data_IF_987963822306
#
_entry.id   IF_987963822306
#
_cell.length_a   1.000
_cell.length_b   1.000
_cell.length_c   1.000
_cell.angle_alpha   90.00
_cell.angle_beta   90.00
_cell.angle_gamma   90.00
#
_symmetry.space_group_name_H-M   'P 1'
#
loop_
_entity.id
_entity.type
_entity.pdbx_description
1 polymer ?
#
# COMPACT_ATOMS: atom_id res chain seq x y z
N UNK A 1 -21.58 45.00 20.28
CA UNK A 1 -20.91 44.34 20.61
C UNK A 1 -20.10 43.34 19.72
N UNK A 2 -18.68 43.08 20.15
CA UNK A 2 -17.76 42.70 18.50
C UNK A 2 -18.09 41.67 18.24
N UNK A 3 -17.10 40.85 16.75
CA UNK A 3 -16.68 39.65 16.26
C UNK A 3 -18.02 39.20 15.08
N UNK A 4 -17.06 38.61 14.41
CA UNK A 4 -16.50 38.36 13.28
C UNK A 4 -16.56 38.33 11.77
N UNK A 5 -16.00 39.02 11.09
CA UNK A 5 -16.17 38.60 9.59
C UNK A 5 -15.12 37.33 9.54
N UNK A 6 -16.41 36.28 8.91
CA UNK A 6 -15.23 35.00 8.62
C UNK A 6 -14.28 35.19 7.52
N UNK A 7 -12.94 34.71 7.87
CA UNK A 7 -11.98 35.25 6.52
C UNK A 7 -12.15 33.76 5.45
N UNK A 8 -12.01 34.20 4.57
CA UNK A 8 -12.29 33.09 2.93
C UNK A 8 -10.85 32.54 3.39
N UNK A 9 -10.93 31.43 3.43
CA UNK A 9 -9.41 30.44 3.30
C UNK A 9 -9.92 29.96 1.97
N UNK A 10 -9.01 30.70 1.06
CA UNK A 10 -8.69 29.86 0.07
C UNK A 10 -7.30 29.06 -0.06
N UNK A 11 -7.76 28.06 0.36
CA UNK A 11 -6.15 27.11 -0.11
C UNK A 11 -5.77 26.98 -1.84
N UNK A 12 -4.70 27.33 -2.07
CA UNK A 12 -4.54 27.39 -3.00
C UNK A 12 -4.21 26.26 -4.52
N UNK A 13 -5.04 24.87 -3.46
CA UNK A 13 -4.96 23.27 -3.99
C UNK A 13 -7.04 23.76 -3.95
N UNK A 14 -7.76 23.41 -4.93
CA UNK A 14 -8.98 23.49 -5.56
C UNK A 14 -9.69 22.79 -4.84
N UNK A 15 -9.77 22.15 -3.64
CA UNK A 15 -10.56 21.12 -2.86
C UNK A 15 -11.24 22.07 -2.30
N UNK A 16 -12.73 21.57 -2.59
CA UNK A 16 -13.78 22.91 -2.25
C UNK A 16 -14.27 21.97 -0.18
N UNK A 17 -14.04 22.40 0.66
CA UNK A 17 -13.97 22.01 2.14
C UNK A 17 -15.24 22.55 2.80
N UNK A 18 -16.11 21.90 2.63
CA UNK A 18 -17.95 22.56 2.88
C UNK A 18 -17.64 22.68 5.09
N UNK A 19 -17.55 23.03 5.53
CA UNK A 19 -17.66 23.16 7.28
C UNK A 19 -19.09 24.15 7.43
N UNK A 20 -20.09 23.38 8.31
CA UNK A 20 -21.14 23.67 8.93
C UNK A 20 -21.11 23.63 10.23
N UNK A 21 -21.28 24.58 11.06
CA UNK A 21 -21.44 24.50 12.87
C UNK A 21 -22.87 23.87 12.87
N UNK A 22 -22.67 22.86 13.91
CA UNK A 22 -24.41 22.44 13.96
C UNK A 22 -25.41 23.24 14.78
N UNK A 23 -26.26 23.16 13.60
CA UNK A 23 -27.50 23.88 14.30
C UNK A 23 -28.89 22.89 14.85
N UNK A 24 -29.79 23.06 15.50
CA UNK A 24 -30.87 22.29 16.38
C UNK A 24 -31.83 22.32 15.03
N UNK A 25 -32.40 21.60 14.70
CA UNK A 25 -33.48 21.59 13.85
C UNK A 25 -34.61 22.05 14.68
N UNK A 26 -34.78 23.16 13.39
CA UNK A 26 -36.40 24.12 14.28
C UNK A 26 -37.78 22.75 14.57
N UNK A 27 -38.12 23.28 15.47
CA UNK A 27 -39.56 22.15 16.05
C UNK A 27 -40.51 22.67 15.28
N UNK A 28 -41.12 21.89 14.46
CA UNK A 28 -42.38 22.26 13.50
C UNK A 28 -43.26 22.37 14.38
N UNK A 29 -44.14 23.13 14.57
CA UNK A 29 -45.70 23.46 14.98
C UNK A 29 -46.49 22.21 14.26
N UNK A 30 -47.33 21.75 15.07
CA UNK A 30 -48.49 20.21 14.12
C UNK A 30 -49.37 21.17 13.97
N UNK A 31 -50.00 22.67 13.93
CA UNK A 31 -51.11 23.37 14.14
C UNK A 31 -50.54 24.66 13.23
N UNK A 32 -51.78 25.34 12.29
CA UNK A 32 -51.04 26.23 11.46
C UNK A 32 -52.19 27.25 11.92
N UNK A 33 -51.54 28.14 13.19
CA UNK A 33 -52.39 29.55 13.67
C UNK A 33 -51.90 30.53 12.80
N UNK A 34 -53.10 31.32 12.08
CA UNK A 34 -52.41 32.22 11.22
C UNK A 34 -52.08 34.01 12.10
N UNK A 35 -52.22 33.66 13.10
CA UNK A 35 -51.88 34.79 14.11
C UNK A 35 -50.04 34.81 14.51
N UNK A 36 -49.35 34.19 14.17
CA UNK A 36 -48.12 33.93 14.37
C UNK A 36 -47.29 34.25 13.24
N UNK A 37 -47.38 34.67 12.32
CA UNK A 37 -46.71 35.20 10.89
C UNK A 37 -46.15 36.64 10.91
N UNK A 38 -46.56 37.36 11.74
CA UNK A 38 -45.91 38.99 11.79
C UNK A 38 -44.62 39.07 12.49
N UNK A 39 -44.02 37.97 13.62
CA UNK A 39 -43.05 38.13 13.95
C UNK A 39 -42.09 37.12 14.25
N UNK A 40 -41.36 36.83 12.73
CA UNK A 40 -39.64 36.61 12.86
C UNK A 40 -39.93 36.04 10.98
N UNK A 41 -38.70 36.49 10.74
CA UNK A 41 -38.14 36.33 9.28
C UNK A 41 -38.61 35.00 9.01
N UNK A 42 -39.48 34.74 8.57
CA UNK A 42 -39.63 33.36 7.88
C UNK A 42 -39.26 33.37 6.84
N UNK A 43 -38.44 32.67 6.22
CA UNK A 43 -37.44 32.62 4.50
C UNK A 43 -38.63 31.34 4.57
N UNK A 44 -39.54 31.59 3.30
CA UNK A 44 -40.55 30.61 2.45
C UNK A 44 -39.18 29.61 1.73
N UNK A 45 -39.09 29.08 2.66
CA UNK A 45 -38.27 27.77 1.86
C UNK A 45 -38.36 27.76 0.43
N UNK A 46 -38.45 28.03 -0.91
CA UNK A 46 -39.04 27.67 -1.80
C UNK A 46 -38.75 26.03 -2.23
N UNK A 47 -40.04 25.32 -2.60
CA UNK A 47 -39.89 23.64 -2.54
C UNK A 47 -38.71 23.63 -3.92
N UNK A 48 -38.36 22.40 -3.12
CA UNK A 48 -36.77 22.18 -3.93
C UNK A 48 -37.28 21.06 -4.98
N UNK A 49 -38.70 20.77 -5.23
CA UNK A 49 -39.43 19.50 -6.17
C UNK A 49 -39.50 20.78 -7.51
N UNK A 50 -39.02 21.94 -7.72
CA UNK A 50 -39.34 22.66 -8.99
C UNK A 50 -38.17 23.36 -9.07
N UNK A 51 -37.11 23.22 -7.90
CA UNK A 51 -35.69 23.96 -8.49
C UNK A 51 -34.56 23.52 -9.78
N UNK A 52 -34.93 24.52 -10.73
CA UNK A 52 -34.08 23.87 -11.84
C UNK A 52 -32.13 23.57 -11.77
N UNK A 53 -31.96 24.04 -9.95
CA UNK A 53 -30.50 24.09 -10.02
C UNK A 53 -30.25 22.57 -9.55
N UNK A 54 -31.34 21.75 -8.57
CA UNK A 54 -31.38 20.65 -8.21
C UNK A 54 -31.27 19.45 -9.01
N UNK A 55 -30.52 18.87 -9.64
CA UNK A 55 -30.37 17.89 -10.58
C UNK A 55 -31.21 16.52 -9.77
N UNK A 56 -32.00 16.02 -10.04
CA UNK A 56 -32.71 14.41 -9.43
C UNK A 56 -32.01 13.36 -10.10
N UNK A 57 -31.02 12.63 -10.10
CA UNK A 57 -30.60 11.87 -10.34
C UNK A 57 -29.51 11.11 -9.98
N UNK A 58 -28.62 9.60 -10.33
CA UNK A 58 -27.32 8.91 -9.82
C UNK A 58 -26.42 10.11 -10.88
N UNK A 59 -25.67 10.85 -10.13
CA UNK A 59 -24.47 11.65 -10.63
C UNK A 59 -23.38 11.18 -10.99
N UNK A 60 -23.24 9.30 -11.37
CA UNK A 60 -22.07 8.60 -12.25
C UNK A 60 -22.61 8.31 -13.45
N UNK A 61 -23.24 8.82 -14.10
CA UNK A 61 -23.53 8.57 -15.32
C UNK A 61 -23.76 9.65 -15.81
N UNK A 62 -23.01 10.69 -15.58
CA UNK A 62 -22.68 11.89 -16.34
C UNK A 62 -21.56 11.92 -17.05
N UNK A 63 -21.65 11.81 -18.52
CA UNK A 63 -20.97 12.11 -19.75
C UNK A 63 -21.16 13.38 -19.82
N UNK A 64 -19.75 14.33 -20.00
CA UNK A 64 -19.73 15.43 -19.65
C UNK A 64 -19.65 15.48 -21.31
N UNK A 65 -21.12 15.88 -21.78
CA UNK A 65 -21.53 16.19 -23.04
C UNK A 65 -20.69 18.02 -23.55
N UNK A 66 -20.22 18.13 -24.69
CA UNK A 66 -19.61 19.27 -25.36
C UNK A 66 -20.36 19.96 -25.27
N UNK A 67 -20.47 21.02 -25.02
CA UNK A 67 -21.55 21.97 -25.24
C UNK A 67 -21.78 22.80 -26.47
N UNK A 68 -21.81 22.01 -27.59
CA UNK A 68 -22.11 21.82 -28.95
C UNK A 68 -22.82 20.79 -29.71
N UNK A 69 -23.77 19.80 -28.62
CA UNK A 69 -23.90 18.55 -29.65
C UNK A 69 -25.58 19.19 -29.76
N UNK A 70 -25.50 19.32 -31.50
CA UNK A 70 -26.93 19.66 -31.91
C UNK A 70 -27.77 18.20 -31.46
N UNK A 71 -28.97 18.66 -31.26
CA UNK A 71 -29.63 17.41 -30.55
C UNK A 71 -30.17 16.34 -32.04
N UNK A 72 -30.46 15.23 -32.02
CA UNK A 72 -30.65 14.23 -32.52
C UNK A 72 -31.81 14.82 -33.66
N UNK A 73 -31.83 14.62 -34.86
CA UNK A 73 -33.32 15.03 -35.73
C UNK A 73 -34.07 14.08 -35.10
N UNK A 74 -34.09 12.90 -34.56
CA UNK A 74 -34.95 11.92 -33.75
C UNK A 74 -35.99 12.75 -32.84
N UNK A 75 -34.89 13.37 -31.65
CA UNK A 75 -35.63 13.75 -30.57
C UNK A 75 -36.84 15.17 -31.13
N UNK A 76 -36.59 15.50 -32.11
CA UNK A 76 -37.02 16.80 -32.98
C UNK A 76 -38.33 16.79 -33.55
N UNK A 77 -38.04 15.73 -34.20
CA UNK A 77 -39.17 15.02 -34.74
C UNK A 77 -40.07 14.75 -33.72
N UNK A 78 -40.17 13.82 -32.45
CA UNK A 78 -40.63 13.27 -31.53
C UNK A 78 -41.30 14.21 -30.66
N UNK A 79 -40.88 15.29 -30.78
CA UNK A 79 -41.35 16.56 -30.15
C UNK A 79 -42.18 17.38 -30.89
N UNK A 80 -41.98 17.53 -32.00
CA UNK A 80 -42.89 18.10 -32.81
C UNK A 80 -44.55 17.03 -32.91
N UNK A 81 -44.10 16.11 -33.42
CA UNK A 81 -45.00 15.42 -32.99
C UNK A 81 -46.09 14.94 -31.98
N UNK A 82 -45.42 15.39 -30.97
CA UNK A 82 -46.29 15.28 -29.45
C UNK A 82 -47.06 16.86 -29.69
N UNK A 83 -46.50 17.84 -29.99
CA UNK A 83 -47.03 19.35 -29.82
C UNK A 83 -48.31 19.09 -31.27
N UNK A 84 -48.08 18.84 -32.05
CA UNK A 84 -48.79 18.45 -33.04
C UNK A 84 -50.68 17.84 -32.50
N UNK A 85 -50.28 16.51 -31.79
CA UNK A 85 -51.46 16.13 -30.96
C UNK A 85 -51.82 16.89 -29.77
N UNK A 86 -51.10 17.38 -29.27
CA UNK A 86 -51.94 18.14 -28.07
C UNK A 86 -52.48 19.31 -28.95
N UNK A 87 -51.96 19.93 -30.12
CA UNK A 87 -53.39 20.93 -30.86
C UNK A 87 -54.15 20.21 -31.19
N UNK A 88 -53.60 18.79 -31.66
CA UNK A 88 -55.64 18.12 -32.27
C UNK A 88 -56.33 18.03 -31.15
N UNK A 89 -55.58 17.39 -29.72
CA UNK A 89 -56.85 17.33 -28.72
C UNK A 89 -57.27 18.76 -28.53
N UNK A 90 -56.93 19.94 -28.15
CA UNK A 90 -57.62 21.38 -28.12
C UNK A 90 -58.55 21.28 -28.87
N UNK A 91 -58.42 21.12 -30.85
CA UNK A 91 -59.44 21.77 -31.76
C UNK A 91 -60.49 20.75 -31.50
N UNK A 92 -60.33 19.32 -30.79
CA UNK A 92 -61.64 17.96 -30.82
C UNK A 92 -62.19 18.90 -29.71
N UNK A 93 -61.63 19.37 -28.36
CA UNK A 93 -62.23 19.33 -27.20
C UNK A 93 -63.14 20.77 -27.65
N UNK A 94 -62.70 21.87 -28.79
CA UNK A 94 -63.94 22.73 -29.23
C UNK A 94 -64.80 22.06 -29.95
N UNK A 95 -64.06 21.32 -31.00
CA UNK A 95 -65.86 20.55 -31.56
C UNK A 95 -66.59 19.89 -30.81
N UNK A 96 -66.32 19.62 -29.64
CA UNK A 96 -66.98 18.82 -28.41
C UNK A 96 -68.31 19.59 -28.43
N UNK A 97 -68.01 20.92 -28.24
CA UNK A 97 -68.93 21.94 -27.44
C UNK A 97 -70.12 22.38 -28.90
N UNK A 98 -70.92 21.26 -28.78
CA UNK A 98 -72.30 21.47 -29.70
C UNK A 98 -73.34 20.82 -28.75
N UNK A 99 -74.32 21.54 -28.24
CA UNK A 99 -75.76 21.70 -28.24
C UNK A 99 -76.40 21.30 -26.36
N UNK A 100 -76.24 22.62 -25.87
CA UNK A 100 -76.98 22.95 -25.33
C UNK A 100 -77.69 24.44 -25.61
N UNK A 101 -79.04 24.68 -25.83
CA UNK A 101 -79.11 26.33 -26.15
C UNK A 101 -79.08 27.10 -24.89
N UNK A 102 -78.89 28.19 -25.09
CA UNK A 102 -78.24 29.37 -24.35
C UNK A 102 -79.84 28.94 -23.37
N UNK A 103 -79.56 29.41 -21.83
CA UNK A 103 -80.67 30.00 -20.81
C UNK A 103 -81.33 30.92 -21.28
N UNK A 104 -82.19 30.85 -21.22
CA UNK A 104 -83.49 32.26 -21.39
C UNK A 104 -82.99 33.49 -20.31
N UNK A 105 -83.54 34.89 -20.91
CA UNK A 105 -83.31 35.76 -19.74
C UNK A 105 -83.79 35.02 -18.56
N UNK A 106 -82.88 35.38 -17.21
CA UNK A 106 -83.53 35.40 -15.85
C UNK A 106 -83.61 34.52 -15.13
N UNK A 107 -83.00 32.71 -16.43
CA UNK A 107 -82.70 31.43 -15.45
C UNK A 107 -80.89 30.72 -15.52
N UNK A 108 -80.96 30.37 -14.90
CA UNK A 108 -79.50 29.54 -14.95
C UNK A 108 -79.74 27.93 -15.05
N UNK A 109 -79.03 27.22 -15.81
CA UNK A 109 -79.04 26.00 -15.77
C UNK A 109 -78.24 25.61 -14.77
N UNK A 110 -78.96 24.85 -13.45
CA UNK A 110 -78.39 23.99 -12.59
C UNK A 110 -78.59 22.67 -13.14
N UNK A 111 -77.57 22.07 -12.63
CA UNK A 111 -77.09 20.35 -12.86
C UNK A 111 -78.17 19.61 -11.96
N UNK A 112 -78.74 19.89 -10.93
CA UNK A 112 -79.55 19.27 -9.96
C UNK A 112 -80.21 20.58 -8.94
N UNK A 113 -81.76 20.40 -9.41
CA UNK A 113 -82.40 21.10 -8.70
C UNK A 113 -82.70 20.55 -7.15
N UNK A 114 -81.58 21.37 -5.66
CA UNK A 114 -81.90 20.76 -4.36
C UNK A 114 -82.57 21.26 -3.35
N UNK A 115 -83.79 22.26 -4.12
CA UNK A 115 -83.95 23.15 -2.87
C UNK A 115 -85.43 22.67 -3.10
N UNK A 116 -86.20 22.56 -1.17
CA UNK A 116 -87.07 21.74 -1.26
C UNK A 116 -88.36 22.50 -1.31
N UNK A 117 -88.92 21.72 -2.40
CA UNK A 117 -90.25 22.51 -3.14
C UNK A 117 -91.47 21.72 -2.50
N UNK A 118 -92.10 22.09 -1.19
CA UNK A 118 -93.16 21.32 -0.73
C UNK A 118 -94.25 22.73 -0.89
N UNK A 119 -95.37 22.19 -1.38
CA UNK A 119 -96.99 23.11 -1.45
C UNK A 119 -97.20 22.94 0.26
N UNK A 120 -97.72 23.99 1.10
CA UNK A 120 -98.36 23.42 2.26
C UNK A 120 -99.59 23.52 1.52
N UNK A 121 -100.72 22.34 1.66
CA UNK A 121 -101.92 22.32 0.93
C UNK A 121 -102.98 22.61 2.24
N UNK A 122 -103.42 23.33 2.30
CA UNK A 122 -104.68 24.39 3.14
C UNK A 122 -106.11 23.90 3.23
N UNK A 123 -106.27 23.05 2.76
CA UNK A 123 -107.90 22.10 3.39
C UNK A 123 -107.74 20.76 4.14
N UNK A 124 -107.79 21.01 5.08
CA UNK A 124 -108.37 20.64 6.40
C UNK A 124 -110.00 19.99 6.00
N UNK A 125 -110.12 18.70 5.84
CA UNK A 125 -111.49 17.92 5.57
C UNK A 125 -112.37 18.27 6.93
N UNK A 126 -113.50 18.01 6.99
CA UNK A 126 -114.63 18.28 8.02
C UNK A 126 -114.37 17.05 8.84
N UNK A 127 -114.58 16.96 9.78
CA UNK A 127 -114.69 16.12 10.99
C UNK A 127 -116.06 16.10 11.48
N UNK A 128 -116.42 15.14 11.10
CA UNK A 128 -118.21 14.99 11.89
C UNK A 128 -118.05 13.99 12.85
N UNK A 129 -118.26 14.80 14.28
CA UNK A 129 -118.39 13.47 15.33
C UNK A 129 -119.65 13.06 15.69
N UNK A 130 -119.89 11.96 15.26
CA UNK A 130 -121.30 11.29 16.40
C UNK A 130 -120.47 10.40 17.31
N UNK A 131 -121.46 10.77 18.29
CA UNK A 131 -121.56 10.30 19.68
C UNK A 131 -121.88 9.09 19.77
N UNK A 132 -121.66 7.57 20.08
CA UNK A 132 -122.59 6.42 20.09
C UNK A 132 -122.16 5.70 21.29
N UNK A 133 -123.00 6.04 22.15
CA UNK A 133 -123.73 5.03 23.66
C UNK A 133 -123.15 3.59 23.13
N UNK A 134 -122.05 2.95 24.44
CA UNK A 134 -121.20 2.24 24.71
C UNK A 134 -122.03 0.79 24.82
N UNK A 135 -121.29 -0.38 24.31
CA UNK A 135 -121.60 -1.38 24.84
C UNK A 135 -119.90 -2.04 25.23
N UNK A 136 -120.01 -2.42 26.47
CA UNK A 136 -118.78 -2.91 27.03
C UNK A 136 -117.63 -3.34 26.05
N UNK A 137 -116.31 -2.99 26.28
CA UNK A 137 -115.54 -3.79 25.21
C UNK A 137 -115.16 -5.38 26.33
N UNK A 138 -115.54 -6.15 25.72
CA UNK A 138 -114.49 -7.85 26.65
C UNK A 138 -113.76 -7.59 25.42
N UNK A 139 -112.63 -7.80 26.40
CA UNK A 139 -111.17 -7.70 25.96
C UNK A 139 -110.67 -9.42 24.72
N UNK A 140 -110.66 -8.73 23.62
CA UNK A 140 -110.43 -10.13 22.41
C UNK A 140 -108.98 -10.17 22.54
N UNK A 141 -108.81 -11.65 22.66
CA UNK A 141 -107.33 -11.87 22.88
C UNK A 141 -106.96 -11.53 21.91
N UNK A 142 -105.72 -11.31 21.52
CA UNK A 142 -104.65 -10.80 20.47
C UNK A 142 -104.48 -11.53 19.48
N UNK A 143 -105.04 -10.85 18.14
CA UNK A 143 -105.30 -11.91 16.88
C UNK A 143 -103.77 -12.08 16.46
N UNK A 144 -103.51 -13.58 16.44
CA UNK A 144 -101.79 -14.06 16.28
C UNK A 144 -100.98 -13.15 14.89
N UNK A 145 -100.35 -12.46 15.35
CA UNK A 145 -99.63 -12.23 14.47
C UNK A 145 -99.33 -12.83 12.84
N UNK A 146 -99.90 -12.37 11.82
CA UNK A 146 -100.07 -13.07 10.53
C UNK A 146 -98.31 -13.08 9.84
N UNK A 147 -97.53 -14.22 10.36
CA UNK A 147 -96.19 -14.55 9.31
C UNK A 147 -96.84 -14.95 7.88
N UNK A 148 -96.14 -14.01 6.86
CA UNK A 148 -96.61 -14.40 5.55
C UNK A 148 -95.57 -15.77 5.33
N UNK A 149 -96.28 -16.64 5.02
CA UNK A 149 -95.61 -17.85 4.31
C UNK A 149 -94.42 -16.83 3.27
N UNK A 150 -93.24 -18.20 3.73
CA UNK A 150 -91.74 -17.33 2.64
C UNK A 150 -92.34 -17.96 0.83
N UNK A 151 -92.86 -17.03 0.02
CA UNK A 151 -93.11 -17.06 -1.25
C UNK A 151 -91.70 -16.67 -2.05
N UNK A 152 -90.65 -17.42 -2.31
CA UNK A 152 -89.73 -17.57 -3.34
C UNK A 152 -89.25 -19.35 -3.10
N UNK A 153 -88.53 -19.44 -4.24
CA UNK A 153 -87.29 -21.10 -4.20
C UNK A 153 -86.20 -20.30 -3.44
N UNK A 154 -85.46 -21.18 -2.48
CA UNK A 154 -84.26 -20.61 -2.25
C UNK A 154 -83.20 -21.77 -2.92
N UNK A 155 -82.40 -21.15 -3.67
CA UNK A 155 -81.29 -21.64 -4.65
C UNK A 155 -79.16 -21.43 -3.99
N UNK A 156 -78.65 -22.51 -3.70
CA UNK A 156 -77.81 -22.49 -3.34
C UNK A 156 -76.89 -22.71 -4.68
N UNK A 157 -75.82 -21.40 -4.97
CA UNK A 157 -75.22 -21.72 -5.39
C UNK A 157 -73.72 -21.64 -4.98
N UNK A 158 -72.46 -22.78 -5.11
CA UNK A 158 -71.51 -23.13 -4.93
C UNK A 158 -70.35 -23.14 -5.84
N UNK A 159 -69.08 -22.60 -5.55
CA UNK A 159 -68.18 -22.96 -6.56
C UNK A 159 -67.47 -24.36 -5.76
N UNK A 160 -67.12 -25.35 -6.31
CA UNK A 160 -66.70 -26.07 -6.22
C UNK A 160 -64.74 -26.19 -6.41
N UNK A 161 -63.97 -27.11 -5.52
CA UNK A 161 -62.70 -26.69 -5.62
C UNK A 161 -61.95 -27.36 -6.81
N UNK A 162 -61.52 -26.27 -8.01
CA UNK A 162 -60.88 -26.45 -8.99
C UNK A 162 -61.85 -26.02 -10.17
N UNK A 163 -62.85 -25.25 -9.91
CA UNK A 163 -64.19 -24.88 -10.95
C UNK A 163 -63.57 -23.46 -11.70
N UNK A 164 -62.92 -22.82 -10.99
CA UNK A 164 -62.15 -21.62 -11.34
C UNK A 164 -60.67 -21.48 -11.59
N UNK A 165 -60.22 -22.91 -11.72
CA UNK A 165 -58.49 -22.90 -12.06
C UNK A 165 -58.13 -22.89 -13.25
N UNK A 166 -57.52 -22.02 -13.74
CA UNK A 166 -56.92 -21.52 -15.29
C UNK A 166 -55.53 -21.50 -15.01
N UNK A 167 -54.95 -23.06 -15.81
CA UNK A 167 -54.08 -23.28 -15.93
C UNK A 167 -53.01 -22.91 -16.30
N UNK A 168 -52.77 -21.47 -17.10
CA UNK A 168 -52.65 -20.97 -18.24
C UNK A 168 -52.22 -19.97 -17.72
N UNK A 169 -52.88 -18.87 -16.40
CA UNK A 169 -52.83 -18.05 -15.40
C UNK A 169 -51.96 -18.59 -14.15
N UNK A 170 -52.18 -19.51 -13.73
CA UNK A 170 -51.86 -19.97 -12.26
C UNK A 170 -49.93 -20.39 -12.34
N UNK A 171 -49.79 -21.08 -13.59
CA UNK A 171 -48.44 -21.70 -14.20
C UNK A 171 -47.39 -20.65 -14.05
N UNK A 172 -47.81 -19.35 -14.46
CA UNK A 172 -46.72 -18.26 -14.84
C UNK A 172 -45.98 -17.85 -13.68
N UNK A 173 -46.31 -17.74 -12.30
CA UNK A 173 -45.53 -17.15 -11.16
C UNK A 173 -44.33 -18.47 -11.12
N UNK A 174 -45.03 -20.23 -11.15
CA UNK A 174 -43.82 -21.06 -10.90
C UNK A 174 -42.98 -21.06 -11.91
N UNK A 175 -43.05 -20.67 -13.44
CA UNK A 175 -42.44 -20.76 -14.33
C UNK A 175 -41.61 -19.75 -14.23
N UNK A 176 -42.02 -18.20 -14.08
CA UNK A 176 -41.05 -17.45 -14.30
C UNK A 176 -40.12 -17.21 -13.11
N UNK A 177 -40.62 -17.77 -11.72
CA UNK A 177 -39.15 -18.55 -10.49
C UNK A 177 -38.58 -19.39 -11.19
N UNK A 178 -38.84 -20.62 -11.63
CA UNK A 178 -37.80 -21.52 -12.52
C UNK A 178 -36.95 -21.07 -13.33
N UNK A 179 -37.55 -20.34 -14.34
CA UNK A 179 -36.98 -19.87 -15.36
C UNK A 179 -35.81 -18.93 -14.45
N UNK A 180 -36.56 -17.66 -13.84
CA UNK A 180 -35.50 -16.58 -12.76
C UNK A 180 -34.17 -17.37 -12.12
N UNK A 181 -34.47 -18.67 -11.45
CA UNK A 181 -33.32 -19.02 -10.63
C UNK A 181 -32.80 -20.14 -11.45
N UNK A 182 -32.74 -20.67 -12.46
CA UNK A 182 -31.99 -21.28 -13.41
C UNK A 182 -31.55 -20.16 -14.43
N UNK A 183 -31.71 -18.93 -14.45
CA UNK A 183 -30.80 -18.52 -15.30
C UNK A 183 -29.62 -17.75 -14.49
N UNK A 184 -30.45 -17.07 -13.09
CA UNK A 184 -29.51 -16.52 -12.02
C UNK A 184 -28.54 -17.90 -11.76
N UNK A 185 -28.69 -19.01 -11.89
CA UNK A 185 -27.76 -19.94 -11.24
C UNK A 185 -26.58 -20.12 -12.45
N UNK A 186 -27.06 -20.63 -13.68
CA UNK A 186 -25.96 -20.55 -14.81
C UNK A 186 -25.28 -19.40 -14.91
N UNK A 187 -26.06 -18.41 -14.61
CA UNK A 187 -24.92 -16.96 -14.76
C UNK A 187 -23.53 -17.05 -13.97
N UNK A 188 -24.45 -17.51 -12.16
CA UNK A 188 -23.32 -17.30 -11.64
C UNK A 188 -22.11 -18.54 -11.47
N UNK A 189 -22.57 -19.55 -12.19
CA UNK A 189 -21.77 -21.15 -12.32
C UNK A 189 -20.60 -20.36 -13.50
N UNK A 190 -21.35 -19.24 -14.78
CA UNK A 190 -19.89 -19.29 -16.01
C UNK A 190 -19.15 -18.51 -14.92
N UNK A 191 -19.55 -17.13 -14.36
CA UNK A 191 -18.99 -15.91 -13.66
C UNK A 191 -17.93 -16.60 -12.91
N UNK A 192 -18.02 -17.44 -11.49
CA UNK A 192 -17.58 -18.58 -11.04
C UNK A 192 -16.21 -18.92 -12.05
N UNK A 193 -16.39 -19.93 -13.10
CA UNK A 193 -15.79 -20.71 -13.84
C UNK A 193 -14.72 -19.76 -14.65
N UNK A 194 -15.18 -18.62 -15.02
CA UNK A 194 -14.13 -17.70 -15.91
C UNK A 194 -12.86 -16.83 -14.56
N UNK A 195 -13.41 -16.60 -13.84
CA UNK A 195 -12.93 -16.80 -12.07
C UNK A 195 -11.87 -17.21 -12.39
N UNK A 196 -12.05 -18.45 -11.90
CA UNK A 196 -11.40 -19.29 -11.47
C UNK A 196 -9.81 -19.65 -12.75
N UNK A 197 -10.62 -19.50 -14.09
CA UNK A 197 -9.44 -19.55 -14.78
C UNK A 197 -8.88 -18.45 -15.25
N UNK A 198 -8.87 -17.10 -14.62
CA UNK A 198 -8.35 -15.91 -14.75
C UNK A 198 -7.19 -16.49 -13.75
N UNK A 199 -7.53 -16.51 -12.01
CA UNK A 199 -7.31 -17.01 -11.02
C UNK A 199 -5.79 -18.10 -11.33
N UNK A 200 -6.29 -19.12 -11.92
CA UNK A 200 -5.42 -20.55 -12.57
C UNK A 200 -4.45 -19.80 -13.48
N UNK A 201 -4.88 -18.86 -14.49
CA UNK A 201 -3.71 -18.20 -15.45
C UNK A 201 -2.31 -17.19 -14.73
N UNK A 202 -3.19 -16.50 -14.00
CA UNK A 202 -2.11 -15.63 -12.98
C UNK A 202 -1.15 -17.07 -12.38
N UNK A 203 -1.92 -17.62 -11.50
CA UNK A 203 -1.22 -18.13 -10.85
C UNK A 203 0.32 -19.29 -11.80
N UNK A 204 0.01 -19.79 -12.90
CA UNK A 204 1.08 -20.13 -13.63
C UNK A 204 1.83 -19.63 -14.61
N UNK A 205 1.48 -18.14 -14.95
CA UNK A 205 2.25 -17.48 -14.94
C UNK A 205 3.54 -16.69 -14.08
N UNK A 206 3.04 -16.17 -12.79
CA UNK A 206 3.45 -16.36 -11.72
C UNK A 206 4.55 -17.52 -11.10
N UNK A 207 3.80 -18.90 -11.27
CA UNK A 207 5.21 -19.56 -11.07
C UNK A 207 6.28 -19.84 -12.39
N UNK A 208 5.99 -20.12 -13.61
CA UNK A 208 6.96 -19.66 -14.49
C UNK A 208 7.69 -18.27 -14.32
N UNK A 209 7.72 -17.51 -13.81
CA UNK A 209 8.31 -16.25 -13.58
C UNK A 209 9.53 -17.26 -12.30
N UNK A 210 8.47 -17.13 -11.36
CA UNK A 210 9.33 -17.24 -9.89
C UNK A 210 10.29 -18.87 -10.67
N UNK A 211 10.02 -19.63 -10.99
CA UNK A 211 10.97 -20.90 -11.53
C UNK A 211 12.26 -20.38 -12.29
N UNK A 212 11.92 -19.39 -13.26
CA UNK A 212 13.14 -18.36 -14.09
C UNK A 212 13.98 -17.96 -13.10
N UNK A 213 13.22 -16.98 -12.74
CA UNK A 213 14.46 -16.31 -11.22
C UNK A 213 15.01 -17.01 -10.18
N UNK A 214 14.79 -18.11 -9.73
CA UNK A 214 15.37 -19.29 -9.01
C UNK A 214 16.29 -19.82 -10.00
N UNK A 215 16.22 -20.40 -11.24
CA UNK A 215 17.62 -21.19 -12.06
C UNK A 215 18.58 -20.09 -12.06
N UNK A 216 17.81 -18.61 -12.74
CA UNK A 216 18.90 -17.74 -12.14
C UNK A 216 19.88 -17.18 -10.98
N UNK A 217 19.05 -17.55 -10.08
CA UNK A 217 19.63 -17.13 -8.99
C UNK A 217 20.65 -18.62 -8.42
N UNK A 218 20.37 -19.43 -8.68
CA UNK A 218 21.38 -20.79 -8.81
C UNK A 218 22.51 -20.35 -9.28
N UNK A 219 22.38 -20.08 -10.99
CA UNK A 219 23.50 -19.46 -11.75
C UNK A 219 24.04 -18.92 -11.24
N UNK A 220 23.88 -17.90 -11.01
CA UNK A 220 24.62 -16.74 -9.98
C UNK A 220 25.17 -16.80 -8.99
N UNK A 221 24.94 -17.50 -8.27
CA UNK A 221 25.11 -18.69 -6.58
C UNK A 221 26.46 -19.24 -6.91
N UNK A 222 26.33 -20.15 -8.06
CA UNK A 222 27.86 -20.96 -8.48
C UNK A 222 28.42 -20.34 -9.36
N UNK A 223 28.13 -19.32 -9.58
CA UNK A 223 29.63 -18.54 -10.49
C UNK A 223 30.13 -17.73 -9.02
N UNK A 224 29.14 -16.65 -8.19
CA UNK A 224 30.05 -16.14 -7.05
C UNK A 224 30.54 -17.18 -6.12
N UNK A 225 30.17 -18.65 -5.87
CA UNK A 225 30.95 -19.40 -5.55
C UNK A 225 31.96 -19.95 -6.21
N UNK A 226 32.13 -20.15 -7.74
CA UNK A 226 33.80 -20.40 -7.69
C UNK A 226 34.73 -18.96 -7.85
N UNK A 227 34.00 -17.18 -7.94
CA UNK A 227 35.01 -16.37 -8.12
C UNK A 227 35.04 -16.46 -6.42
N UNK A 228 34.37 -16.73 -4.98
CA UNK A 228 34.82 -16.91 -3.93
C UNK A 228 36.23 -17.76 -3.39
N UNK A 229 35.79 -18.86 -4.25
CA UNK A 229 37.07 -20.14 -4.07
C UNK A 229 38.01 -19.64 -4.94
N UNK A 230 38.37 -19.23 -5.83
CA UNK A 230 39.07 -18.30 -6.63
C UNK A 230 40.07 -17.28 -5.65
N UNK A 231 39.37 -16.47 -5.69
CA UNK A 231 39.84 -15.36 -4.64
C UNK A 231 40.62 -16.16 -3.53
N UNK A 232 40.02 -16.78 -2.38
CA UNK A 232 40.30 -17.60 -1.59
C UNK A 232 41.91 -18.17 -1.74
N UNK A 233 42.10 -18.76 -2.84
CA UNK A 233 43.24 -19.71 -3.19
C UNK A 233 44.22 -18.28 -3.70
N UNK A 234 43.68 -17.44 -4.66
CA UNK A 234 45.04 -16.50 -4.82
C UNK A 234 45.16 -15.23 -3.36
N UNK A 235 44.54 -15.04 -2.82
CA UNK A 235 44.80 -14.40 -1.04
C UNK A 235 45.83 -15.49 -0.30
N UNK A 236 45.34 -16.61 -0.14
CA UNK A 236 46.41 -17.76 0.19
C UNK A 236 47.83 -17.81 -0.89
N UNK A 237 47.44 -17.66 -1.99
CA UNK A 237 49.00 -17.88 -2.77
C UNK A 237 49.83 -16.08 -2.48
N UNK A 238 48.58 -15.09 -2.18
CA UNK A 238 49.65 -13.52 -1.88
C UNK A 238 50.62 -13.79 -0.62
N UNK A 239 50.05 -14.09 0.05
CA UNK A 239 50.31 -14.39 1.50
C UNK A 239 51.28 -15.21 2.21
N UNK A 240 51.79 -16.89 1.26
CA UNK A 240 52.60 -17.44 1.67
C UNK A 240 53.90 -16.53 0.53
N UNK A 241 53.84 -15.81 -0.75
CA UNK A 241 54.75 -15.29 -1.15
C UNK A 241 55.53 -14.02 -0.07
N UNK A 242 54.57 -13.37 0.31
CA UNK A 242 54.92 -12.04 0.93
C UNK A 242 55.44 -12.54 2.18
N UNK A 243 55.30 -13.93 2.93
CA UNK A 243 55.83 -14.43 3.98
C UNK A 243 57.00 -15.01 4.00
N UNK A 244 56.99 -15.10 2.62
CA UNK A 244 58.78 -15.29 1.67
C UNK A 244 59.49 -14.52 1.63
N UNK A 245 58.96 -13.67 0.94
CA UNK A 245 59.49 -12.29 1.26
C UNK A 245 60.38 -11.43 1.86
N UNK A 246 59.14 -11.63 3.13
CA UNK A 246 59.62 -10.92 4.88
C UNK A 246 61.25 -11.95 5.11
N UNK A 247 60.96 -12.99 5.11
CA UNK A 247 61.78 -13.63 5.66
C UNK A 247 63.47 -13.67 4.25
N UNK A 248 63.03 -13.50 3.24
CA UNK A 248 64.43 -13.66 2.60
C UNK A 248 64.96 -12.05 2.72
N UNK A 249 64.29 -11.36 2.47
CA UNK A 249 64.95 -9.57 3.19
C UNK A 249 65.15 -9.83 4.48
N UNK A 250 65.00 -10.43 5.52
CA UNK A 250 65.52 -10.57 6.98
C UNK A 250 66.94 -11.34 6.42
N UNK A 251 67.03 -12.20 5.97
CA UNK A 251 68.37 -12.84 5.25
C UNK A 251 69.18 -11.84 4.45
N UNK A 252 68.71 -11.00 3.61
CA UNK A 252 69.64 -10.26 3.02
C UNK A 252 70.29 -9.57 3.65
N UNK A 253 69.25 -9.00 4.87
CA UNK A 253 69.54 -7.79 5.55
C UNK A 253 70.80 -8.14 6.49
N UNK A 254 70.74 -9.72 7.50
CA UNK A 254 71.68 -10.04 7.90
C UNK A 254 72.84 -10.73 7.59
N UNK A 255 72.57 -10.78 5.96
CA UNK A 255 73.95 -11.27 5.24
C UNK A 255 74.77 -9.50 5.22
N UNK A 256 73.96 -9.03 4.81
CA UNK A 256 74.68 -7.91 4.27
C UNK A 256 75.29 -6.86 5.91
N UNK A 257 74.26 -6.68 6.99
CA UNK A 257 75.11 -6.75 8.36
C UNK A 257 76.62 -7.47 8.89
N UNK A 258 76.32 -8.84 8.39
CA UNK A 258 77.76 -9.50 8.86
C UNK A 258 78.65 -9.14 7.91
N UNK A 259 78.39 -9.30 6.58
CA UNK A 259 79.84 -8.65 5.65
C UNK A 259 79.91 -7.52 5.61
N UNK A 260 79.23 -6.36 6.14
CA UNK A 260 79.87 -5.11 6.71
C UNK A 260 80.94 -5.11 8.30
N UNK A 261 80.26 -5.79 8.94
CA UNK A 261 80.48 -5.98 10.20
C UNK A 261 82.05 -6.90 10.48
N UNK A 262 82.12 -7.37 9.71
CA UNK A 262 83.13 -8.61 9.27
C UNK A 262 84.52 -7.86 8.64
N UNK A 263 84.17 -7.06 7.49
CA UNK A 263 84.49 -5.97 6.92
C UNK A 263 85.43 -5.19 7.66
N UNK A 264 84.93 -4.52 8.61
CA UNK A 264 85.54 -3.90 9.49
C UNK A 264 86.10 -4.19 11.02
N UNK A 265 85.62 -5.42 11.48
CA UNK A 265 86.19 -5.96 12.21
C UNK A 265 88.06 -7.07 12.28
N UNK A 266 87.70 -7.47 10.82
CA UNK A 266 88.58 -8.26 10.48
C UNK A 266 89.92 -7.19 10.62
N UNK A 267 90.04 -6.01 9.66
CA UNK A 267 91.06 -5.21 9.94
C UNK A 267 91.58 -4.85 11.62
N UNK A 268 90.50 -4.33 11.66
CA UNK A 268 90.84 -3.91 13.64
C UNK A 268 91.31 -5.13 14.48
N UNK A 269 90.68 -6.19 14.74
CA UNK A 269 91.51 -7.41 15.01
C UNK A 269 92.86 -7.96 14.60
N UNK A 270 93.22 -7.89 13.27
CA UNK A 270 94.22 -7.85 12.87
C UNK A 270 95.47 -6.81 12.95
N UNK A 271 95.15 -5.46 13.42
CA UNK A 271 96.05 -4.35 13.95
C UNK A 271 95.99 -4.50 15.03
N UNK A 272 94.81 -4.69 15.89
CA UNK A 272 95.10 -5.17 17.62
C UNK A 272 95.99 -6.25 17.69
N UNK A 273 95.76 -7.36 17.24
CA UNK A 273 96.66 -8.70 17.29
C UNK A 273 98.32 -8.14 16.71
N UNK A 274 98.54 -7.65 15.75
CA UNK A 274 100.02 -6.76 14.92
C UNK A 274 100.67 -6.16 16.36
N UNK A 275 100.17 -5.03 16.88
CA UNK A 275 100.28 -4.15 17.80
C UNK A 275 100.68 -5.35 19.15
N UNK A 276 99.58 -6.11 19.94
CA UNK A 276 100.51 -7.24 20.58
C UNK A 276 101.11 -8.10 20.56
N UNK A 277 101.72 -7.50 19.16
CA UNK A 277 102.90 -8.73 18.69
C UNK A 277 103.04 -9.98 18.93
N UNK A 278 101.94 -10.48 18.79
CA UNK A 278 101.67 -11.65 18.53
C UNK A 278 101.92 -12.16 16.73
N UNK A 279 101.72 -11.28 15.84
CA UNK A 279 102.54 -11.55 14.61
C UNK A 279 103.99 -10.95 14.55
N UNK A 280 104.58 -11.99 14.18
CA UNK A 280 106.47 -12.20 14.70
C UNK A 280 106.61 -11.94 12.81
N UNK A 281 107.96 -11.40 12.24
CA UNK A 281 108.31 -12.15 11.24
C UNK A 281 109.16 -13.25 11.40
N UNK A 282 108.81 -14.64 10.76
CA UNK A 282 109.53 -15.90 10.71
C UNK A 282 111.11 -15.17 11.05
N UNK A 283 112.10 -14.34 10.17
CA UNK A 283 113.07 -13.77 9.74
C UNK A 283 113.36 -13.50 10.90
N UNK A 284 113.06 -12.80 11.55
CA UNK A 284 113.56 -12.06 12.91
C UNK A 284 113.60 -12.75 14.14
N UNK A 285 112.25 -13.88 13.91
CA UNK A 285 112.11 -14.36 15.05
C UNK A 285 113.66 -15.55 15.00
N UNK A 286 113.87 -16.12 13.50
CA UNK A 286 115.24 -16.67 13.61
C UNK A 286 116.08 -16.65 13.42
N UNK A 287 116.82 -15.03 13.37
CA UNK A 287 117.48 -14.28 13.99
C UNK A 287 117.89 -14.13 15.39
N UNK A 288 116.72 -13.94 16.00
CA UNK A 288 116.51 -13.47 17.85
C UNK A 288 116.63 -14.64 18.52
N UNK A 289 116.28 -16.29 18.07
CA UNK A 289 116.31 -17.02 18.16
C UNK A 289 117.30 -18.17 18.25
N UNK A 290 117.91 -18.49 17.64
CA UNK A 290 118.35 -18.90 16.27
C UNK A 290 120.00 -18.27 16.35
N UNK A 291 120.35 -17.81 15.61
CA UNK A 291 121.48 -16.80 15.08
C UNK A 291 122.20 -15.89 16.31
N UNK A 292 121.44 -15.29 16.82
CA UNK A 292 122.07 -13.95 17.81
C UNK A 292 122.61 -15.40 18.74
N UNK A 293 121.71 -16.08 19.62
CA UNK A 293 122.57 -17.12 20.88
C UNK A 293 123.69 -17.62 19.92
N UNK A 294 123.69 -18.08 19.14
CA UNK A 294 125.12 -18.67 17.87
C UNK A 294 126.18 -17.97 18.21
N UNK A 295 125.95 -16.78 17.49
CA UNK A 295 126.93 -15.77 17.19
C UNK A 295 127.70 -15.54 18.42
N UNK A 296 126.47 -15.53 19.52
CA UNK A 296 127.42 -14.97 21.54
C UNK A 296 127.99 -15.80 21.87
N UNK A 297 127.41 -16.94 21.50
CA UNK A 297 128.56 -18.67 22.27
C UNK A 297 129.57 -18.82 21.13
N UNK A 298 129.84 -18.26 19.76
CA UNK A 298 130.89 -18.46 18.95
C UNK A 298 131.99 -16.97 19.37
N UNK A 299 131.69 -15.99 19.98
CA UNK A 299 132.07 -15.24 20.29
C UNK A 299 132.26 -15.26 21.78
N UNK A 300 131.81 -15.88 22.42
CA UNK A 300 131.96 -16.30 23.94
C UNK A 300 133.43 -17.69 23.77
N UNK A 301 133.33 -18.05 23.18
CA UNK A 301 134.24 -19.29 22.86
C UNK A 301 135.61 -18.57 22.23
N UNK A 302 135.49 -17.66 21.17
CA UNK A 302 136.72 -16.65 20.74
C UNK A 302 137.11 -16.01 21.96
N UNK A 303 136.72 -15.41 23.14
CA UNK A 303 137.13 -14.37 24.07
C UNK A 303 137.61 -15.29 24.96
N UNK A 304 137.21 -16.76 25.00
CA UNK A 304 137.70 -18.51 26.25
C UNK A 304 138.93 -18.34 25.45
N UNK A 305 138.83 -18.74 23.96
CA UNK A 305 140.51 -19.06 23.69
C UNK A 305 141.64 -17.84 23.80
N UNK A 306 141.41 -16.51 23.36
CA UNK A 306 141.91 -15.36 23.99
C UNK A 306 142.53 -15.46 25.48
N UNK A 307 141.23 -15.82 26.24
CA UNK A 307 141.99 -15.55 27.66
C UNK A 307 142.83 -16.91 27.79
N UNK A 308 142.59 -18.12 27.59
CA UNK A 308 143.31 -19.46 27.96
C UNK A 308 145.04 -18.78 27.21
N UNK A 309 145.06 -17.89 25.81
CA UNK A 309 146.10 -17.93 25.61
C UNK A 309 146.71 -16.67 26.33
N UNK A 310 146.10 -15.54 26.96
CA UNK A 310 146.63 -14.85 27.89
C UNK A 310 147.41 -15.27 29.04
N UNK A 311 146.26 -16.26 29.80
CA UNK A 311 146.43 -17.09 30.74
C UNK A 311 148.15 -18.06 30.64
N UNK A 312 147.90 -18.17 29.35
CA UNK A 312 149.20 -19.34 29.05
C UNK A 312 150.40 -18.39 28.77
N UNK A 313 150.48 -17.48 28.36
CA UNK A 313 151.61 -15.92 28.13
C UNK A 313 152.14 -15.94 29.92
N UNK A 314 150.95 -15.46 30.46
CA UNK A 314 150.98 -14.82 32.10
C UNK A 314 151.83 -15.95 32.73
N UNK A 315 151.35 -17.47 32.87
CA UNK A 315 151.83 -18.57 33.08
C UNK A 315 153.78 -18.63 32.52
N UNK A 316 153.96 -18.57 31.49
CA UNK A 316 155.17 -19.04 30.92
C UNK A 316 155.71 -17.62 31.20
N UNK A 317 155.44 -16.08 31.50
CA UNK A 317 156.63 -15.27 31.59
C UNK A 317 156.81 -15.50 33.53
N UNK A 318 155.73 -15.96 34.14
CA UNK A 318 155.83 -16.46 35.50
C UNK A 318 156.89 -17.24 36.15
N UNK A 319 157.14 -18.09 34.72
CA UNK A 319 157.81 -19.15 34.93
C UNK A 319 159.42 -19.11 34.44
N UNK A 320 159.07 -17.56 33.57
CA UNK A 320 160.46 -17.22 32.91
C UNK A 320 160.95 -16.27 34.36
N UNK A 321 159.89 -15.71 35.09
CA UNK A 321 160.35 -14.43 36.37
C UNK A 321 161.06 -15.14 37.42
N UNK A 322 160.29 -16.83 38.08
CA UNK A 322 161.17 -17.16 38.66
C UNK A 322 162.40 -17.99 38.28
N UNK A 323 162.51 -18.46 37.55
CA UNK A 323 163.63 -18.60 37.17
C UNK A 323 165.01 -18.11 36.90
N UNK A 324 164.64 -16.58 36.99
CA UNK A 324 165.81 -15.62 37.15
C UNK A 324 165.39 -15.40 39.01
N UNK A 325 165.26 -15.94 39.88
CA UNK A 325 165.04 -15.83 40.80
C UNK A 325 166.12 -16.86 42.08
N UNK A 326 165.73 -17.69 41.38
CA UNK A 326 166.71 -18.84 41.38
C UNK A 326 168.25 -18.93 41.03
N UNK A 327 168.69 -17.95 40.76
CA UNK A 327 170.10 -17.24 39.87
C UNK A 327 170.60 -16.06 40.96
#
# INVERSE_FOLDING_TARGET
MASALQPYNQDPNGAYVFSSRPRPAPTRLKYKDPAVIQNEESYVYGNIMYDRRVVRGNTYAQHTLPLRSQPDPAELKKQQEARRRALARKRAKEQFRLLTPEAPEGRKHKDVQTELYLEELSDHPEDASMGCQTDAFLDEPATPLFIPAKSGKDVATQIEEGELFYFDTEVQPVLEVLIGKTMEQALLEVLEEEELASLRAQQRAFQELRNAEIVEVQRLEEQERRHREEKVRRLKQQREVLENERVIAEKIAARVFAQQYLADLLPSVYNTLRDQGYFYDPVQRDIETGFLPWLMTEVDSALKKREIVLTMLDTLIYDVANSRQET
#
